data_IF_179173674964
#
_entry.id   IF_179173674964
#
_cell.length_a   1.000
_cell.length_b   1.000
_cell.length_c   1.000
_cell.angle_alpha   90.00
_cell.angle_beta   90.00
_cell.angle_gamma   90.00
#
_symmetry.space_group_name_H-M   'P 1'
#
loop_
_entity.id
_entity.type
_entity.pdbx_description
1 polymer ?
#
# COMPACT_ATOMS: atom_id res chain seq x y z
N UNK A 1 -22.67 41.95 -5.06
CA UNK A 1 -22.27 40.22 -5.52
C UNK A 1 -21.36 39.65 -4.92
N UNK A 2 -21.43 38.88 -4.36
CA UNK A 2 -20.86 37.77 -3.35
C UNK A 2 -20.67 36.51 -3.93
N UNK A 3 -20.08 36.18 -4.70
CA UNK A 3 -19.94 35.14 -4.82
C UNK A 3 -18.92 34.34 -4.15
N UNK A 4 -19.63 33.87 -3.09
CA UNK A 4 -19.22 32.31 -2.87
C UNK A 4 -17.66 31.70 -2.50
N UNK A 5 -17.44 32.18 -1.28
CA UNK A 5 -16.26 30.97 -0.61
C UNK A 5 -17.05 29.87 -0.21
N UNK A 6 -16.39 28.87 -0.21
CA UNK A 6 -16.78 27.31 0.34
C UNK A 6 -17.17 26.66 -0.64
N UNK A 7 -15.88 25.37 -1.21
CA UNK A 7 -16.50 24.23 -1.85
C UNK A 7 -15.01 23.38 -0.80
N UNK A 8 -15.39 22.75 0.25
CA UNK A 8 -16.17 21.08 0.19
C UNK A 8 -15.38 20.27 -0.98
N UNK A 9 -14.30 20.09 -0.08
CA UNK A 9 -14.01 18.37 -0.68
C UNK A 9 -12.98 18.44 0.22
N UNK A 10 -13.62 17.76 1.90
CA UNK A 10 -12.64 17.05 2.89
C UNK A 10 -13.12 15.25 1.92
N UNK A 11 -11.64 15.23 1.71
CA UNK A 11 -10.75 13.73 1.52
C UNK A 11 -9.73 13.41 2.50
N UNK A 12 -10.56 13.70 3.64
CA UNK A 12 -10.45 12.39 4.79
C UNK A 12 -10.75 11.15 4.44
N UNK A 13 -10.52 10.88 3.59
CA UNK A 13 -10.13 9.41 2.89
C UNK A 13 -8.78 9.02 3.60
N UNK A 14 -9.11 8.88 5.32
CA UNK A 14 -7.93 8.25 5.76
C UNK A 14 -7.47 6.69 4.92
N UNK A 15 -6.42 6.92 4.45
CA UNK A 15 -5.98 5.74 3.46
C UNK A 15 -6.25 4.69 4.16
N UNK A 16 -7.28 3.30 4.23
CA UNK A 16 -7.33 2.55 4.69
C UNK A 16 -6.17 1.62 5.34
N UNK A 17 -5.35 1.81 4.46
CA UNK A 17 -3.40 1.47 4.03
C UNK A 17 -3.30 2.24 5.37
N UNK A 18 -2.91 3.58 5.68
CA UNK A 18 -2.10 4.19 6.94
C UNK A 18 -3.20 3.53 8.06
N UNK A 19 -4.22 3.63 8.13
CA UNK A 19 -4.30 2.60 9.51
C UNK A 19 -3.69 1.23 9.67
N UNK A 20 -3.95 0.89 8.31
CA UNK A 20 -3.30 -0.69 8.69
C UNK A 20 -1.83 -0.53 8.77
N UNK A 21 -1.32 0.26 8.42
CA UNK A 21 0.30 0.76 8.43
C UNK A 21 0.45 0.95 9.65
N UNK A 22 -0.37 2.12 10.45
CA UNK A 22 -0.50 2.50 11.81
C UNK A 22 -0.53 0.99 12.89
N UNK A 23 -1.25 0.14 12.43
CA UNK A 23 -1.46 -0.88 13.05
C UNK A 23 -0.09 -2.17 13.31
N UNK A 24 0.47 -2.48 11.98
CA UNK A 24 1.56 -3.03 12.14
C UNK A 24 2.33 -2.54 12.67
N UNK A 25 2.89 -1.19 12.40
CA UNK A 25 3.95 -0.29 13.22
C UNK A 25 4.00 -0.45 14.96
N UNK A 26 2.60 -0.51 15.02
CA UNK A 26 2.17 -0.65 16.89
C UNK A 26 2.47 -2.20 16.85
N UNK A 27 2.99 -2.83 16.00
CA UNK A 27 3.40 -4.07 16.63
C UNK A 27 2.56 -5.33 16.31
N UNK A 28 1.34 -5.37 15.68
CA UNK A 28 0.41 -6.54 15.49
C UNK A 28 0.59 -6.89 13.95
N UNK A 29 1.33 -7.98 13.97
CA UNK A 29 2.17 -9.19 13.33
C UNK A 29 1.14 -9.53 12.36
N UNK A 30 0.04 -9.83 13.05
CA UNK A 30 -1.58 -10.20 12.04
C UNK A 30 -2.21 -9.13 10.80
N UNK A 31 -2.01 -7.80 11.52
CA UNK A 31 -1.98 -6.87 10.35
C UNK A 31 -1.26 -6.92 9.21
N UNK A 32 -0.06 -7.14 9.31
CA UNK A 32 1.25 -7.13 8.26
C UNK A 32 0.70 -8.33 6.78
N UNK A 33 0.10 -9.28 7.63
CA UNK A 33 -0.82 -10.52 6.47
C UNK A 33 -1.22 -9.67 5.29
N UNK A 34 -2.25 -8.94 6.00
CA UNK A 34 -3.55 -7.89 4.99
C UNK A 34 -2.19 -6.97 4.53
N UNK A 35 -1.36 -6.54 4.77
CA UNK A 35 -0.66 -5.65 4.01
C UNK A 35 -0.31 -6.53 2.50
N UNK A 36 0.30 -7.60 3.24
CA UNK A 36 1.48 -8.66 1.87
C UNK A 36 -0.04 -9.11 1.20
N UNK A 37 -0.91 -9.19 1.46
CA UNK A 37 -1.92 -10.07 0.67
C UNK A 37 -2.35 -8.82 -0.05
N UNK A 38 -2.79 -7.72 0.56
CA UNK A 38 -3.36 -6.82 -0.47
C UNK A 38 -2.62 -6.18 -1.48
N UNK A 39 -0.73 -6.38 -1.28
CA UNK A 39 -0.07 -5.45 -1.88
C UNK A 39 0.38 -6.35 -2.99
N UNK A 40 0.83 -7.55 -2.08
CA UNK A 40 1.20 -8.36 -3.55
C UNK A 40 1.17 -8.50 -4.79
N UNK A 41 0.00 -8.72 -4.98
CA UNK A 41 -0.62 -8.98 -6.96
C UNK A 41 -0.08 -7.75 -6.88
N UNK A 42 -0.44 -6.10 -6.86
CA UNK A 42 -0.03 -4.76 -7.85
C UNK A 42 1.27 -4.43 -7.85
N UNK A 43 2.03 -5.17 -6.83
CA UNK A 43 4.06 -5.13 -6.46
C UNK A 43 3.95 -6.22 -7.41
N UNK A 44 3.70 -7.49 -7.45
CA UNK A 44 4.39 -8.36 -8.67
C UNK A 44 4.16 -8.19 -10.00
N UNK A 45 2.94 -7.55 -9.71
CA UNK A 45 2.57 -7.50 -11.36
C UNK A 45 3.56 -5.74 -12.15
N UNK A 46 3.69 -4.87 -10.91
CA UNK A 46 4.73 -4.09 -11.46
C UNK A 46 6.06 -4.27 -11.84
N UNK A 47 6.39 -5.73 -10.66
CA UNK A 47 7.87 -5.95 -10.40
C UNK A 47 7.65 -6.91 -12.10
N UNK A 48 6.79 -7.92 -12.59
CA UNK A 48 6.86 -8.54 -13.46
C UNK A 48 6.93 -7.74 -14.52
N UNK A 49 6.41 -6.68 -14.80
CA UNK A 49 6.13 -5.63 -15.78
C UNK A 49 7.73 -4.92 -16.05
N UNK A 50 8.39 -4.55 -15.30
CA UNK A 50 9.61 -3.96 -14.79
C UNK A 50 10.86 -4.95 -15.51
N UNK A 51 10.58 -6.63 -14.80
CA UNK A 51 11.82 -7.30 -15.02
C UNK A 51 12.10 -8.39 -16.36
N UNK A 52 10.22 -8.89 -16.71
CA UNK A 52 9.75 -9.25 -17.40
C UNK A 52 10.24 -11.05 -16.91
N UNK A 53 10.51 -11.16 -15.72
CA UNK A 53 11.01 -12.30 -15.11
C UNK A 53 10.20 -12.72 -14.03
N UNK A 54 8.99 -13.74 -14.29
CA UNK A 54 8.80 -13.83 -12.58
C UNK A 54 9.29 -14.76 -11.10
N UNK A 55 10.64 -14.92 -11.85
CA UNK A 55 11.50 -15.40 -10.71
C UNK A 55 12.29 -14.34 -9.72
N UNK A 56 12.40 -13.22 -10.55
CA UNK A 56 13.46 -11.62 -9.87
C UNK A 56 12.03 -10.78 -9.68
N UNK A 57 10.49 -11.16 -10.20
CA UNK A 57 10.07 -10.40 -9.87
C UNK A 57 9.21 -10.89 -8.37
N UNK A 58 9.30 -12.36 -7.87
CA UNK A 58 9.36 -12.68 -6.50
C UNK A 58 10.13 -12.40 -5.60
N UNK A 59 11.36 -12.81 -6.13
CA UNK A 59 12.50 -11.88 -5.14
C UNK A 59 12.20 -10.40 -4.72
N UNK A 60 11.86 -9.68 -5.76
CA UNK A 60 11.66 -8.40 -5.22
C UNK A 60 10.95 -7.80 -4.33
N UNK A 61 9.55 -8.61 -4.76
CA UNK A 61 8.67 -8.83 -3.42
C UNK A 61 8.75 -9.23 -2.62
N UNK A 62 9.92 -10.49 -2.09
CA UNK A 62 10.39 -10.86 -0.70
C UNK A 62 10.98 -9.99 -0.26
N UNK A 63 12.15 -9.58 -1.08
CA UNK A 63 13.07 -8.35 -0.72
C UNK A 63 12.38 -6.89 -0.03
N UNK A 64 10.75 -6.63 -0.72
CA UNK A 64 10.37 -5.28 -0.38
C UNK A 64 9.75 -6.05 1.75
N UNK A 65 8.92 -7.33 1.30
CA UNK A 65 8.52 -6.93 2.97
C UNK A 65 8.99 -7.43 3.80
N UNK A 66 11.00 -8.00 3.63
CA UNK A 66 11.48 -8.31 4.73
C UNK A 66 12.56 -7.85 4.94
N UNK A 67 12.27 -6.20 4.78
CA UNK A 67 13.23 -5.25 5.08
C UNK A 67 12.30 -4.48 5.62
N UNK A 68 11.34 -4.43 6.08
CA UNK A 68 10.32 -3.47 6.94
C UNK A 68 9.94 -3.67 8.16
#
# INVERSE_FOLDING_TARGET
MNTTATSELETDQVDPDQEIISRVLAGSKDSFGILITRYSDPLYRHALGMTGSPDVAEDILQASFIKA
#
